data_IF_945513868617
#
_entry.id   IF_945513868617
#
_cell.length_a   1.000
_cell.length_b   1.000
_cell.length_c   1.000
_cell.angle_alpha   90.00
_cell.angle_beta   90.00
_cell.angle_gamma   90.00
#
_symmetry.space_group_name_H-M   'P 1'
#
loop_
_entity.id
_entity.type
_entity.pdbx_description
1 polymer ?
#
# COMPACT_ATOMS: atom_id res chain seq x y z
N UNK A 1 -16.68 65.29 -60.37
CA UNK A 1 -17.84 65.17 -59.60
C UNK A 1 -18.50 63.59 -61.19
N UNK A 2 -17.75 62.56 -61.06
CA UNK A 2 -18.43 61.45 -59.60
C UNK A 2 -17.50 60.49 -59.86
N UNK A 3 -17.06 60.41 -58.34
CA UNK A 3 -16.08 58.86 -58.08
C UNK A 3 -17.58 57.69 -58.39
N UNK A 4 -17.02 57.34 -59.47
CA UNK A 4 -18.12 55.48 -59.25
C UNK A 4 -18.08 55.08 -58.06
N UNK A 5 -18.92 54.82 -56.97
CA UNK A 5 -19.31 54.37 -56.13
C UNK A 5 -19.89 52.60 -56.36
N UNK A 6 -19.65 52.21 -57.34
CA UNK A 6 -19.82 50.91 -57.30
C UNK A 6 -19.35 49.22 -56.91
N UNK A 7 -18.07 49.63 -56.74
CA UNK A 7 -17.18 48.23 -56.44
C UNK A 7 -16.99 47.26 -54.90
N UNK A 8 -17.89 48.36 -53.67
CA UNK A 8 -17.38 48.13 -52.73
C UNK A 8 -18.47 47.07 -51.82
N UNK A 9 -19.58 46.52 -53.05
CA UNK A 9 -20.45 45.55 -52.15
C UNK A 9 -20.11 44.31 -52.14
N UNK A 10 -19.24 44.17 -52.65
CA UNK A 10 -18.87 42.21 -52.69
C UNK A 10 -17.56 41.89 -51.38
N UNK A 11 -16.55 43.48 -50.97
CA UNK A 11 -15.69 43.37 -49.92
C UNK A 11 -16.84 43.38 -48.37
N UNK A 12 -17.57 44.15 -48.45
CA UNK A 12 -18.62 43.74 -47.27
C UNK A 12 -19.01 43.22 -46.54
N UNK A 13 -19.63 41.94 -47.98
CA UNK A 13 -19.85 40.73 -47.70
C UNK A 13 -18.85 39.87 -47.54
N UNK A 14 -17.34 40.50 -47.72
CA UNK A 14 -16.66 38.91 -47.40
C UNK A 14 -16.06 39.58 -46.21
N UNK A 15 -15.94 40.82 -45.59
CA UNK A 15 -15.43 41.35 -44.61
C UNK A 15 -16.04 40.86 -43.50
N UNK A 16 -17.66 40.95 -43.39
CA UNK A 16 -18.70 40.20 -43.13
C UNK A 16 -18.55 38.53 -42.61
N UNK A 17 -18.37 37.71 -43.74
CA UNK A 17 -18.12 36.21 -43.99
C UNK A 17 -16.73 36.26 -42.85
N UNK A 18 -15.70 36.70 -43.15
CA UNK A 18 -14.35 36.46 -42.51
C UNK A 18 -14.37 36.46 -40.56
N UNK A 19 -15.09 37.81 -40.39
CA UNK A 19 -15.61 38.23 -39.16
C UNK A 19 -16.13 37.71 -38.83
N UNK A 20 -17.47 37.09 -38.96
CA UNK A 20 -18.43 35.76 -38.63
C UNK A 20 -17.56 34.70 -37.92
N UNK A 21 -17.05 34.57 -39.09
CA UNK A 21 -16.38 32.99 -39.00
C UNK A 21 -14.90 33.51 -37.68
N UNK A 22 -14.79 34.57 -37.87
CA UNK A 22 -13.73 34.87 -36.54
C UNK A 22 -14.20 34.36 -35.04
N UNK A 23 -15.35 35.16 -35.15
CA UNK A 23 -16.14 35.27 -34.21
C UNK A 23 -16.72 34.34 -33.68
N UNK A 24 -17.26 32.69 -34.22
CA UNK A 24 -17.54 31.80 -34.17
C UNK A 24 -16.49 30.84 -33.54
N UNK A 25 -15.42 31.43 -33.95
CA UNK A 25 -14.04 30.28 -33.61
C UNK A 25 -13.51 30.97 -31.91
N UNK A 26 -14.32 31.95 -32.17
CA UNK A 26 -13.52 33.01 -30.39
C UNK A 26 -14.45 32.05 -29.21
N UNK A 27 -15.51 32.41 -30.18
CA UNK A 27 -16.90 31.39 -28.86
C UNK A 27 -16.86 30.34 -28.61
N UNK A 28 -16.33 29.36 -29.55
CA UNK A 28 -15.82 28.17 -30.05
C UNK A 28 -14.83 27.92 -29.03
N UNK A 29 -13.76 28.38 -29.05
CA UNK A 29 -12.85 28.15 -27.81
C UNK A 29 -12.77 28.85 -26.32
N UNK A 30 -13.74 30.11 -26.32
CA UNK A 30 -14.44 30.24 -24.69
C UNK A 30 -15.17 28.84 -24.55
N UNK A 31 -16.18 28.74 -25.11
CA UNK A 31 -17.01 27.67 -24.62
C UNK A 31 -16.38 26.15 -23.98
N UNK A 32 -15.14 25.97 -24.84
CA UNK A 32 -14.52 24.70 -24.66
C UNK A 32 -13.54 24.92 -23.55
N UNK A 33 -13.33 26.28 -23.60
CA UNK A 33 -12.15 26.34 -22.38
C UNK A 33 -12.79 26.60 -20.87
N UNK A 34 -14.37 26.75 -20.69
CA UNK A 34 -14.98 26.94 -20.11
C UNK A 34 -15.59 25.08 -19.48
N UNK A 35 -16.18 24.68 -20.51
CA UNK A 35 -16.43 23.51 -20.52
C UNK A 35 -15.24 22.49 -19.43
N UNK A 36 -13.61 22.25 -20.49
CA UNK A 36 -12.92 22.07 -19.62
C UNK A 36 -12.76 22.59 -18.31
N UNK A 37 -12.65 23.71 -17.93
CA UNK A 37 -12.55 23.83 -16.21
C UNK A 37 -13.84 23.22 -15.38
N UNK A 38 -14.60 23.43 -15.79
CA UNK A 38 -16.21 23.06 -15.35
C UNK A 38 -16.05 21.42 -15.15
N UNK A 39 -15.23 20.59 -16.52
CA UNK A 39 -15.18 19.11 -16.54
C UNK A 39 -14.06 18.77 -14.93
N UNK A 40 -13.09 19.76 -14.99
CA UNK A 40 -11.93 19.81 -13.68
C UNK A 40 -12.68 19.92 -12.45
N UNK A 41 -13.43 20.38 -12.41
CA UNK A 41 -13.88 21.11 -10.69
C UNK A 41 -14.88 19.97 -10.54
N UNK A 42 -15.75 19.32 -11.74
CA UNK A 42 -16.68 18.08 -11.53
C UNK A 42 -15.73 17.50 -10.76
N UNK A 43 -14.41 16.52 -11.39
CA UNK A 43 -13.58 15.55 -11.31
C UNK A 43 -12.96 15.72 -9.42
N UNK A 44 -12.32 17.09 -9.49
CA UNK A 44 -12.23 17.30 -8.14
C UNK A 44 -13.26 16.96 -7.29
N UNK A 45 -14.34 17.21 -7.15
CA UNK A 45 -15.34 16.97 -6.30
C UNK A 45 -16.13 15.88 -6.65
N UNK A 46 -16.10 15.52 -7.32
CA UNK A 46 -15.99 13.71 -7.14
C UNK A 46 -15.22 12.82 -6.39
N UNK A 47 -13.95 13.24 -6.52
CA UNK A 47 -12.81 12.52 -6.08
C UNK A 47 -12.96 13.08 -4.40
N UNK A 48 -13.36 13.92 -4.05
CA UNK A 48 -13.52 14.67 -2.58
C UNK A 48 -14.71 13.89 -1.93
N UNK A 49 -15.63 13.75 -2.95
CA UNK A 49 -17.14 12.86 -2.25
C UNK A 49 -16.91 11.15 -2.31
N UNK A 50 -15.95 11.01 -3.25
CA UNK A 50 -15.44 9.11 -2.54
C UNK A 50 -14.38 9.40 -1.63
N UNK A 51 -13.74 10.18 -1.33
CA UNK A 51 -12.77 10.46 -0.49
C UNK A 51 -13.86 10.61 1.31
N UNK A 52 -15.11 11.28 1.21
CA UNK A 52 -15.73 11.30 2.37
C UNK A 52 -16.58 10.11 2.25
N UNK A 53 -16.54 9.27 1.68
CA UNK A 53 -17.40 7.77 1.32
C UNK A 53 -16.82 7.04 2.15
N UNK A 54 -15.28 7.24 1.43
CA UNK A 54 -14.10 6.00 2.16
C UNK A 54 -13.69 6.52 3.24
N UNK A 55 -13.57 7.80 3.99
CA UNK A 55 -13.39 7.87 5.18
C UNK A 55 -14.63 7.44 6.46
N UNK A 56 -15.96 7.06 5.89
CA UNK A 56 -16.72 6.42 6.88
C UNK A 56 -16.80 4.81 6.84
N UNK A 57 -16.05 4.67 5.42
CA UNK A 57 -16.16 2.47 5.30
C UNK A 57 -14.80 2.75 6.08
N UNK A 58 -13.60 3.11 6.16
CA UNK A 58 -12.25 2.65 6.80
C UNK A 58 -12.44 2.40 7.99
N UNK A 59 -12.59 3.05 9.46
CA UNK A 59 -13.00 2.69 10.48
C UNK A 59 -14.28 1.49 10.77
N UNK A 60 -15.19 1.13 9.97
CA UNK A 60 -16.43 -0.29 9.97
C UNK A 60 -15.39 -1.50 9.09
N UNK A 61 -14.22 -1.25 8.86
CA UNK A 61 -13.39 -2.36 7.77
C UNK A 61 -12.43 -3.29 8.87
N UNK A 62 -13.36 -4.15 9.99
CA UNK A 62 -12.31 -5.09 10.42
C UNK A 62 -10.97 -5.75 9.83
N UNK A 63 -11.26 -5.87 8.26
CA UNK A 63 -10.45 -7.31 8.13
C UNK A 63 -10.97 -7.00 6.02
N UNK A 64 -9.85 -7.05 5.46
CA UNK A 64 -9.69 -7.32 4.27
C UNK A 64 -11.02 -8.25 3.39
N UNK A 65 -11.39 -9.12 4.15
CA UNK A 65 -12.42 -10.17 4.09
C UNK A 65 -14.01 -9.18 4.13
N UNK A 66 -14.03 -8.04 5.29
CA UNK A 66 -15.21 -7.43 5.02
C UNK A 66 -14.92 -6.27 4.13
N UNK A 67 -13.32 -6.02 4.01
CA UNK A 67 -12.91 -4.57 2.77
C UNK A 67 -13.80 -4.88 1.67
N UNK A 68 -13.71 -6.48 1.15
CA UNK A 68 -14.08 -6.79 -0.31
C UNK A 68 -15.28 -7.05 -0.17
N UNK A 69 -16.11 -7.81 0.54
CA UNK A 69 -17.25 -7.75 0.94
C UNK A 69 -18.23 -6.44 0.61
N UNK A 70 -17.95 -5.48 1.75
CA UNK A 70 -18.52 -4.19 1.54
C UNK A 70 -18.23 -3.62 0.59
N UNK A 71 -17.35 -3.73 0.06
CA UNK A 71 -16.90 -2.86 -1.63
C UNK A 71 -17.37 -3.62 -2.85
N UNK A 72 -17.67 -5.41 -2.49
CA UNK A 72 -18.49 -5.82 -3.80
C UNK A 72 -19.87 -5.56 -3.90
N UNK A 73 -20.98 -5.61 -2.40
CA UNK A 73 -21.87 -5.11 -1.82
C UNK A 73 -22.39 -3.49 -2.34
N UNK A 74 -21.57 -3.09 -2.06
CA UNK A 74 -21.21 -1.35 -2.46
C UNK A 74 -21.48 -1.41 -3.87
N UNK A 75 -21.40 -2.03 -5.09
CA UNK A 75 -21.63 -1.78 -6.06
C UNK A 75 -22.92 -2.33 -6.82
N UNK A 76 -24.25 -1.09 -7.15
CA UNK A 76 -25.01 -1.45 -7.73
C UNK A 76 -24.93 -2.34 -8.74
N UNK A 77 -25.47 -3.78 -9.23
CA UNK A 77 -25.49 -4.55 -10.12
C UNK A 77 -25.64 -4.10 -11.39
N UNK A 78 -25.93 -2.78 -11.73
CA UNK A 78 -26.06 -2.33 -12.94
C UNK A 78 -24.94 -2.48 -14.24
N UNK A 79 -23.79 -1.61 -13.62
CA UNK A 79 -23.28 -0.93 -14.77
C UNK A 79 -21.65 -1.01 -14.63
N UNK A 80 -20.73 -1.44 -15.48
CA UNK A 80 -19.72 -2.07 -15.19
C UNK A 80 -19.08 -3.59 -15.45
N UNK A 81 -19.32 -4.43 -15.68
CA UNK A 81 -19.30 -5.92 -16.27
C UNK A 81 -17.94 -6.72 -16.33
N UNK A 82 -17.22 -5.61 -17.25
CA UNK A 82 -15.79 -6.40 -17.69
C UNK A 82 -14.55 -6.29 -16.77
N UNK A 83 -14.43 -4.82 -16.93
CA UNK A 83 -12.85 -4.60 -16.29
C UNK A 83 -12.43 -4.20 -14.64
N UNK A 84 -13.57 -3.75 -14.07
CA UNK A 84 -13.57 -3.67 -12.43
C UNK A 84 -13.96 -4.87 -11.78
N UNK A 85 -14.71 -5.63 -12.44
CA UNK A 85 -14.69 -6.72 -12.16
C UNK A 85 -13.82 -8.06 -12.55
N UNK A 86 -13.01 -7.88 -13.78
CA UNK A 86 -11.69 -8.58 -14.24
C UNK A 86 -10.68 -8.27 -12.84
N UNK A 87 -10.83 -7.16 -12.79
CA UNK A 87 -9.39 -6.51 -11.54
C UNK A 87 -9.59 -7.01 -10.66
N UNK A 88 -10.71 -6.84 -9.85
CA UNK A 88 -11.31 -7.00 -8.67
C UNK A 88 -11.11 -8.56 -8.18
N UNK A 89 -11.77 -9.47 -9.38
CA UNK A 89 -11.70 -10.60 -9.99
C UNK A 89 -10.38 -11.22 -9.66
N UNK A 90 -9.40 -10.30 -10.25
CA UNK A 90 -7.87 -10.86 -10.96
C UNK A 90 -7.02 -10.70 -9.11
N UNK A 91 -7.43 -9.66 -8.15
CA UNK A 91 -7.17 -8.95 -6.84
C UNK A 91 -8.28 -10.26 -6.09
N UNK A 92 -9.28 -10.62 -6.07
CA UNK A 92 -9.43 -11.92 -5.08
C UNK A 92 -9.41 -13.17 -5.94
N UNK A 93 -8.65 -13.56 -6.99
CA UNK A 93 -8.39 -14.88 -7.37
C UNK A 93 -6.82 -14.65 -6.75
N UNK A 94 -5.83 -13.62 -6.80
CA UNK A 94 -4.33 -13.27 -6.17
C UNK A 94 -4.88 -13.80 -4.52
N UNK A 95 -6.22 -12.86 -3.70
CA UNK A 95 -6.40 -12.78 -2.66
C UNK A 95 -6.57 -14.43 -2.03
N UNK A 96 -7.49 -15.03 -3.11
CA UNK A 96 -8.01 -16.43 -3.28
C UNK A 96 -6.73 -17.48 -3.81
N UNK A 97 -5.96 -17.10 -4.56
CA UNK A 97 -4.62 -17.86 -4.39
C UNK A 97 -4.28 -17.72 -3.59
N UNK A 98 -3.92 -16.77 -2.58
CA UNK A 98 -3.20 -16.70 -1.25
C UNK A 98 -3.73 -17.11 0.00
N UNK A 99 -5.03 -17.76 -0.18
CA UNK A 99 -5.60 -18.53 0.14
C UNK A 99 -5.32 -20.02 0.37
N UNK A 100 -4.68 -20.34 -0.71
CA UNK A 100 -3.74 -21.83 -1.06
C UNK A 100 -2.63 -21.55 -0.98
N UNK A 101 -2.02 -20.71 -0.81
CA UNK A 101 -0.27 -20.34 -0.49
C UNK A 101 -0.21 -19.25 0.75
N UNK A 102 -0.68 -19.55 1.71
CA UNK A 102 -0.86 -18.58 2.32
C UNK A 102 0.49 -18.05 3.95
N UNK A 103 1.64 -18.80 3.39
CA UNK A 103 2.64 -18.52 3.81
C UNK A 103 3.87 -17.67 3.71
N UNK A 104 2.96 -16.59 2.78
CA UNK A 104 4.34 -16.04 2.15
C UNK A 104 3.29 -14.38 2.28
N UNK A 105 2.52 -13.73 2.77
CA UNK A 105 2.33 -12.55 2.41
C UNK A 105 2.26 -11.90 3.92
N UNK A 106 3.20 -11.00 3.90
CA UNK A 106 3.11 -9.64 5.45
C UNK A 106 1.81 -8.74 5.16
N UNK A 107 1.07 -8.63 6.54
CA UNK A 107 0.43 -7.53 6.54
C UNK A 107 0.35 -6.44 5.47
N UNK A 108 1.39 -5.67 5.00
CA UNK A 108 1.72 -4.64 3.86
C UNK A 108 1.29 -5.19 2.69
N UNK A 109 2.19 -6.06 2.28
CA UNK A 109 1.53 -6.74 1.36
C UNK A 109 0.35 -7.01 0.80
N UNK A 110 -0.61 -7.44 1.59
CA UNK A 110 -2.23 -7.57 1.59
C UNK A 110 -2.90 -5.87 1.30
N UNK A 111 -2.14 -4.83 2.40
CA UNK A 111 -2.74 -3.81 2.43
C UNK A 111 -2.44 -3.38 0.71
N UNK A 112 -1.03 -2.91 0.49
CA UNK A 112 -0.99 -2.40 -0.54
C UNK A 112 -1.98 -3.21 -1.93
N UNK A 113 -2.28 -4.58 -1.63
CA UNK A 113 -3.34 -5.20 -2.76
C UNK A 113 -4.70 -4.69 -2.85
N UNK A 114 -4.76 -4.56 -1.53
CA UNK A 114 -6.47 -4.09 -1.25
C UNK A 114 -6.16 -2.87 -1.48
N UNK A 115 -5.72 -1.75 -1.64
CA UNK A 115 -5.47 -0.67 -1.54
C UNK A 115 -5.21 -0.26 -3.11
N UNK A 116 -3.99 -0.84 -3.72
CA UNK A 116 -3.79 -0.63 -5.14
C UNK A 116 -4.85 -1.43 -6.18
N UNK A 117 -5.68 -2.41 -5.81
CA UNK A 117 -6.37 -3.26 -6.58
C UNK A 117 -7.82 -3.46 -6.59
N UNK A 118 -8.63 -2.87 -5.18
CA UNK A 118 -9.88 -3.29 -5.19
C UNK A 118 -9.99 -1.75 -4.99
N UNK A 119 -9.66 -0.90 -3.88
CA UNK A 119 -10.49 0.29 -3.30
C UNK A 119 -9.57 0.72 -5.28
N UNK A 120 -8.66 1.12 -5.12
CA UNK A 120 -8.17 2.12 -6.32
C UNK A 120 -9.01 2.21 -7.47
N UNK A 121 -9.81 0.81 -8.02
CA UNK A 121 -10.39 0.38 -9.23
C UNK A 121 -11.92 0.84 -8.83
N UNK A 122 -12.26 0.60 -7.33
CA UNK A 122 -13.89 0.90 -7.05
C UNK A 122 -13.70 2.66 -6.83
N UNK A 123 -12.97 3.25 -6.51
CA UNK A 123 -12.92 5.02 -6.13
C UNK A 123 -12.82 5.26 -7.79
N UNK A 124 -11.76 4.50 -8.14
CA UNK A 124 -12.38 5.27 -10.08
C UNK A 124 -13.32 5.19 -10.29
N UNK A 125 -13.78 4.02 -10.52
CA UNK A 125 -15.46 3.60 -10.86
C UNK A 125 -16.15 4.76 -10.32
N UNK A 126 -16.09 5.25 -8.62
CA UNK A 126 -17.03 5.98 -7.87
C UNK A 126 -17.16 7.43 -8.58
N UNK A 127 -15.74 7.85 -9.12
CA UNK A 127 -15.04 9.09 -9.26
C UNK A 127 -15.98 9.18 -11.15
N UNK A 128 -15.97 8.06 -11.47
CA UNK A 128 -16.57 8.36 -12.87
C UNK A 128 -18.25 8.62 -12.65
N UNK A 129 -18.83 7.79 -12.27
CA UNK A 129 -19.98 7.16 -11.66
C UNK A 129 -20.42 9.11 -10.99
N UNK A 130 -19.36 9.58 -9.98
CA UNK A 130 -19.82 10.54 -9.52
C UNK A 130 -19.78 11.92 -10.62
N UNK A 131 -18.91 12.00 -11.27
CA UNK A 131 -19.05 13.10 -12.15
C UNK A 131 -20.12 12.43 -13.20
N UNK A 132 -20.11 11.65 -13.67
CA UNK A 132 -21.72 11.53 -15.38
C UNK A 132 -22.68 12.31 -14.25
N UNK A 133 -23.16 11.85 -12.86
CA UNK A 133 -24.08 12.52 -12.04
C UNK A 133 -24.01 13.83 -12.04
N UNK A 134 -23.02 14.37 -11.83
CA UNK A 134 -22.59 16.02 -11.78
C UNK A 134 -23.13 16.51 -12.65
N UNK A 135 -22.19 15.85 -13.88
CA UNK A 135 -22.78 16.39 -15.42
C UNK A 135 -23.97 16.07 -15.66
N UNK A 136 -25.49 16.10 -15.21
CA UNK A 136 -26.62 15.40 -15.77
C UNK A 136 -26.94 14.34 -16.71
N UNK A 137 -25.78 13.39 -16.28
CA UNK A 137 -25.53 11.63 -17.03
C UNK A 137 -24.73 12.18 -18.31
N UNK A 138 -24.18 13.33 -18.84
CA UNK A 138 -23.14 13.26 -20.03
C UNK A 138 -21.62 12.91 -19.42
N UNK A 139 -21.86 11.59 -20.64
CA UNK A 139 -20.15 11.74 -20.93
C UNK A 139 -19.35 12.71 -21.57
N UNK A 140 -20.02 13.93 -21.78
CA UNK A 140 -19.06 15.18 -22.35
C UNK A 140 -17.75 15.52 -21.68
N UNK A 141 -16.57 14.81 -22.23
CA UNK A 141 -15.61 15.27 -21.53
C UNK A 141 -15.15 14.60 -20.38
N UNK A 142 -15.21 13.42 -19.92
CA UNK A 142 -15.21 12.41 -19.22
C UNK A 142 -13.90 12.09 -19.47
N UNK A 143 -13.11 12.18 -18.47
CA UNK A 143 -11.78 11.56 -18.79
C UNK A 143 -11.75 9.94 -19.19
N UNK A 144 -10.67 9.87 -19.83
CA UNK A 144 -10.64 8.43 -20.81
C UNK A 144 -10.10 7.44 -19.75
N UNK A 145 -9.27 8.04 -18.87
CA UNK A 145 -8.44 7.38 -18.11
C UNK A 145 -8.28 8.05 -16.18
N UNK A 146 -8.77 7.67 -15.53
CA UNK A 146 -8.70 7.69 -14.32
C UNK A 146 -7.80 7.09 -13.59
N UNK A 147 -6.67 6.86 -12.66
CA UNK A 147 -6.17 6.67 -11.94
C UNK A 147 -5.71 7.00 -10.30
N UNK A 148 -6.36 6.14 -9.45
CA UNK A 148 -6.25 5.91 -8.10
C UNK A 148 -4.79 5.09 -7.27
N UNK A 149 -4.27 6.67 -6.26
CA UNK A 149 -3.26 5.94 -6.03
C UNK A 149 -3.71 6.09 -4.20
N UNK A 150 -3.34 5.35 -3.47
CA UNK A 150 -3.19 5.50 -1.98
C UNK A 150 -1.82 5.65 -1.19
N UNK A 151 -1.74 6.49 -0.80
CA UNK A 151 -0.62 6.57 0.43
C UNK A 151 -0.99 6.33 1.47
N UNK A 152 -0.46 5.80 2.33
CA UNK A 152 -1.23 6.01 4.01
C UNK A 152 0.29 6.45 4.79
N UNK A 153 -0.06 7.63 5.38
CA UNK A 153 0.79 8.31 6.47
C UNK A 153 0.40 7.85 7.63
N UNK A 154 1.36 6.93 8.18
CA UNK A 154 1.27 6.36 9.31
C UNK A 154 1.10 6.72 10.46
N UNK A 155 2.14 8.03 10.17
CA UNK A 155 2.49 8.85 11.82
C UNK A 155 1.39 10.18 12.00
N UNK A 156 0.37 10.41 10.74
CA UNK A 156 -0.75 10.95 10.67
C UNK A 156 -1.87 10.84 10.94
N UNK A 157 -2.37 9.35 10.62
CA UNK A 157 -3.67 8.86 10.54
C UNK A 157 -4.65 9.45 9.25
N UNK A 158 -3.15 9.42 8.11
CA UNK A 158 -4.19 9.82 6.69
C UNK A 158 -4.07 9.19 5.82
N UNK A 159 -4.88 8.84 4.74
CA UNK A 159 -4.92 8.03 3.85
C UNK A 159 -4.51 9.13 2.51
N UNK A 160 -3.61 9.24 1.56
CA UNK A 160 -3.38 10.44 0.11
C UNK A 160 -4.27 9.48 -0.72
N UNK A 161 -5.26 10.07 -1.05
CA UNK A 161 -5.42 9.31 -2.62
C UNK A 161 -5.21 10.95 -3.33
N UNK A 162 -4.67 10.14 -4.16
CA UNK A 162 -4.25 11.13 -5.83
C UNK A 162 -5.22 10.66 -6.63
N UNK A 163 -5.14 10.99 -7.38
CA UNK A 163 -6.75 10.86 -8.56
C UNK A 163 -5.65 11.88 -10.06
N UNK A 164 -5.21 10.57 -10.69
CA UNK A 164 -4.56 11.23 -12.27
C UNK A 164 -6.22 10.80 -13.06
N UNK A 165 -5.67 11.90 -14.28
CA UNK A 165 -6.80 11.84 -14.95
C UNK A 165 -6.33 12.72 -16.36
N UNK A 166 -7.00 11.97 -17.44
CA UNK A 166 -6.81 12.36 -19.20
C UNK A 166 -7.97 13.17 -19.94
N UNK A 167 -8.49 14.66 -19.71
CA UNK A 167 -9.05 14.62 -20.71
C UNK A 167 -8.73 15.37 -21.83
N UNK A 168 -9.49 14.33 -22.96
CA UNK A 168 -9.21 14.93 -24.21
C UNK A 168 -10.12 16.23 -24.61
N UNK A 169 -9.27 17.52 -25.12
CA UNK A 169 -9.53 18.13 -25.79
C UNK A 169 -9.13 18.49 -26.92
N UNK A 170 -9.74 19.38 -28.11
CA UNK A 170 -9.68 19.56 -29.14
C UNK A 170 -8.13 20.34 -29.76
N UNK A 171 -7.51 20.45 -28.27
CA UNK A 171 -6.25 20.59 -28.51
C UNK A 171 -5.13 19.71 -27.85
N UNK A 172 -5.56 18.35 -28.01
CA UNK A 172 -5.07 16.89 -27.48
C UNK A 172 -5.25 16.99 -25.75
N UNK A 173 -4.81 15.54 -25.48
CA UNK A 173 -4.65 15.14 -24.42
C UNK A 173 -4.28 15.78 -23.28
N UNK A 174 -5.15 16.47 -22.27
CA UNK A 174 -4.24 17.13 -20.94
C UNK A 174 -4.14 16.20 -19.79
N UNK A 175 -3.18 16.09 -19.18
CA UNK A 175 -2.98 15.50 -17.87
C UNK A 175 -3.49 16.29 -16.88
N UNK A 176 -4.34 15.80 -16.04
CA UNK A 176 -4.33 16.62 -14.38
C UNK A 176 -4.30 15.47 -13.32
N UNK A 177 -4.12 16.03 -12.36
CA UNK A 177 -3.88 15.67 -10.88
C UNK A 177 -4.77 15.75 -9.79
N UNK A 178 -5.28 15.52 -8.92
CA UNK A 178 -5.56 16.10 -7.77
C UNK A 178 -5.30 15.17 -6.51
N UNK A 179 -5.38 15.82 -5.47
CA UNK A 179 -4.65 15.21 -3.75
C UNK A 179 -6.02 14.91 -3.44
N UNK A 180 -6.38 14.14 -2.18
CA UNK A 180 -7.75 14.45 -0.94
C UNK A 180 -7.14 13.39 0.05
N UNK A 181 -7.50 14.51 0.99
CA UNK A 181 -7.11 13.77 2.28
C UNK A 181 -8.16 12.61 2.76
N UNK A 182 -8.07 11.51 3.06
CA UNK A 182 -9.24 10.68 3.93
C UNK A 182 -8.68 10.53 5.38
N UNK A 183 -9.59 11.38 6.53
CA UNK A 183 -9.33 10.81 7.91
C UNK A 183 -9.56 9.31 8.60
N UNK A 184 -8.29 9.11 8.88
CA UNK A 184 -8.55 7.86 9.40
C UNK A 184 -8.91 8.03 11.06
N UNK A 185 -10.01 7.37 11.16
CA UNK A 185 -10.45 7.12 12.85
C UNK A 185 -10.35 6.05 13.60
N UNK A 186 -8.89 5.82 14.33
CA UNK A 186 -8.68 4.52 14.79
C UNK A 186 -7.42 3.56 14.41
N UNK A 187 -7.30 2.61 14.91
CA UNK A 187 -6.24 2.06 14.06
C UNK A 187 -6.43 0.91 12.82
N UNK A 188 -5.96 1.66 11.55
CA UNK A 188 -6.00 0.75 10.38
C UNK A 188 -5.27 -0.44 9.96
N UNK A 189 -6.20 -1.73 10.46
CA UNK A 189 -5.68 -2.94 10.42
C UNK A 189 -6.48 -3.67 9.13
N UNK A 190 -5.51 -4.13 8.14
CA UNK A 190 -6.83 -4.78 7.24
C UNK A 190 -5.94 -6.25 7.02
N UNK A 191 -6.79 -7.34 7.37
CA UNK A 191 -6.05 -8.92 7.75
C UNK A 191 -7.23 -9.83 7.16
N UNK A 192 -6.92 -10.79 6.18
CA UNK A 192 -7.80 -11.69 5.26
C UNK A 192 -9.11 -12.62 6.35
N UNK A 193 -10.54 -12.15 6.35
CA UNK A 193 -10.97 -13.25 6.70
C UNK A 193 -10.83 -14.71 6.11
N UNK A 194 -10.10 -15.36 6.92
CA UNK A 194 -9.72 -16.83 6.90
C UNK A 194 -8.55 -16.88 8.31
N UNK A 195 -7.82 -16.23 9.06
CA UNK A 195 -7.91 -15.93 10.37
C UNK A 195 -8.99 -15.68 11.19
N UNK A 196 -9.40 -16.40 11.72
CA UNK A 196 -9.75 -16.17 13.29
C UNK A 196 -8.99 -15.81 14.19
N UNK A 197 -8.53 -14.60 14.01
CA UNK A 197 -7.68 -13.82 14.75
C UNK A 197 -8.66 -13.07 16.13
N UNK A 198 -9.03 -14.30 17.00
CA UNK A 198 -8.56 -13.86 18.60
C UNK A 198 -7.52 -13.24 18.49
N UNK A 199 -7.75 -12.15 18.94
CA UNK A 199 -6.29 -11.37 19.80
C UNK A 199 -5.73 -12.67 19.85
N UNK A 200 -4.28 -12.26 19.33
CA UNK A 200 -3.23 -13.75 19.71
C UNK A 200 -3.13 -13.71 20.59
N UNK A 201 -3.88 -14.45 21.38
CA UNK A 201 -3.09 -14.65 23.03
C UNK A 201 -1.60 -14.85 22.92
N UNK A 202 -0.78 -13.89 24.08
CA UNK A 202 0.36 -14.13 24.04
C UNK A 202 0.97 -14.83 23.54
N UNK A 203 0.27 -16.16 23.95
CA UNK A 203 1.02 -17.79 24.02
C UNK A 203 1.15 -18.40 22.63
N UNK A 204 0.49 -17.92 21.35
CA UNK A 204 0.50 -18.76 20.17
C UNK A 204 1.45 -18.47 19.25
N UNK A 205 2.15 -17.45 19.03
CA UNK A 205 3.33 -17.59 17.63
C UNK A 205 4.02 -18.09 17.83
N UNK A 206 4.38 -18.89 19.18
CA UNK A 206 5.61 -20.53 19.40
C UNK A 206 5.34 -21.16 18.59
N UNK A 207 3.75 -21.75 18.59
CA UNK A 207 3.33 -23.03 18.47
C UNK A 207 3.52 -23.02 16.88
N UNK A 208 3.47 -22.15 15.59
CA UNK A 208 4.05 -21.76 14.38
C UNK A 208 5.38 -22.43 14.24
N UNK A 209 5.48 -22.56 12.68
CA UNK A 209 6.94 -23.17 12.07
C UNK A 209 7.87 -21.95 12.41
N UNK A 210 9.17 -22.52 12.34
CA UNK A 210 10.08 -21.56 12.22
C UNK A 210 9.91 -20.41 11.32
N UNK A 211 9.51 -20.67 9.41
CA UNK A 211 9.16 -19.38 9.14
C UNK A 211 8.00 -18.79 9.24
N UNK A 212 6.81 -19.27 9.65
CA UNK A 212 5.54 -18.79 9.65
C UNK A 212 6.28 -17.71 11.19
N UNK A 213 6.81 -18.38 11.69
CA UNK A 213 7.14 -17.64 13.37
C UNK A 213 8.00 -16.32 13.19
N UNK A 214 8.91 -16.55 11.86
CA UNK A 214 9.62 -15.44 11.93
C UNK A 214 9.37 -14.26 10.92
N UNK A 215 7.95 -14.85 10.00
CA UNK A 215 7.22 -13.81 9.12
C UNK A 215 6.47 -13.05 10.40
N UNK A 216 5.63 -13.68 11.03
CA UNK A 216 5.27 -12.96 12.50
C UNK A 216 5.74 -12.01 13.35
N UNK A 217 7.01 -12.54 13.34
CA UNK A 217 7.82 -11.35 14.33
C UNK A 217 8.20 -9.80 13.17
N UNK A 218 8.23 -10.55 11.90
CA UNK A 218 8.74 -9.41 11.34
C UNK A 218 7.72 -7.80 10.75
N UNK A 219 6.45 -8.45 11.11
CA UNK A 219 5.19 -7.56 11.23
C UNK A 219 5.15 -6.74 12.68
N UNK A 220 5.53 -8.15 13.78
CA UNK A 220 5.18 -7.33 14.78
C UNK A 220 6.14 -6.25 15.16
N UNK A 221 7.43 -6.37 14.67
CA UNK A 221 8.34 -5.56 14.89
C UNK A 221 8.58 -4.35 13.73
N UNK A 222 7.75 -4.22 12.92
CA UNK A 222 7.71 -3.17 12.26
C UNK A 222 8.55 -3.51 10.75
N UNK A 223 9.06 -4.60 10.46
CA UNK A 223 10.28 -4.79 9.43
C UNK A 223 9.30 -4.23 8.02
N UNK A 224 10.51 -3.00 7.45
CA UNK A 224 10.06 -2.47 6.57
C UNK A 224 10.88 -2.73 4.87
N UNK A 225 11.53 -3.56 5.25
CA UNK A 225 12.94 -4.33 4.09
C UNK A 225 11.67 -5.65 3.21
N UNK A 226 12.19 -6.32 2.38
CA UNK A 226 11.31 -7.05 1.96
C UNK A 226 12.26 -8.61 2.24
N UNK A 227 11.26 -9.52 2.90
CA UNK A 227 11.72 -10.52 3.31
C UNK A 227 13.12 -11.60 2.27
N UNK A 228 12.85 -11.19 1.05
CA UNK A 228 13.77 -11.80 0.47
C UNK A 228 15.40 -10.52 0.76
N UNK A 229 15.41 -9.40 1.02
CA UNK A 229 16.37 -8.41 1.21
C UNK A 229 17.43 -9.14 1.88
N UNK A 230 18.02 -9.05 1.63
CA UNK A 230 19.75 -9.79 2.39
C UNK A 230 20.20 -9.32 3.46
N UNK A 231 19.86 -10.10 4.75
CA UNK A 231 20.69 -10.24 5.97
C UNK A 231 19.55 -8.69 6.51
N UNK A 232 19.59 -7.67 6.32
CA UNK A 232 18.44 -6.86 6.67
C UNK A 232 17.41 -6.73 6.73
N UNK A 233 16.17 -6.30 7.38
CA UNK A 233 14.46 -6.50 8.17
C UNK A 233 14.01 -5.49 8.39
N UNK A 234 15.15 -4.68 9.20
CA UNK A 234 14.64 -2.99 9.26
C UNK A 234 16.12 -2.02 8.47
N UNK A 235 15.54 -1.00 7.55
CA UNK A 235 16.32 -0.14 7.85
C UNK A 235 15.66 1.53 8.30
N UNK A 236 16.59 2.16 8.73
CA UNK A 236 15.66 3.67 8.79
C UNK A 236 17.03 4.15 9.66
N UNK A 237 17.19 5.71 9.36
CA UNK A 237 17.84 6.89 9.47
C UNK A 237 19.02 6.32 9.81
N UNK A 238 19.47 5.19 8.76
CA UNK A 238 21.10 4.67 8.93
C UNK A 238 21.01 3.62 9.67
N UNK A 239 20.45 3.27 10.68
CA UNK A 239 20.29 1.63 11.74
C UNK A 239 20.26 0.53 10.85
N UNK A 240 20.47 -0.67 10.80
CA UNK A 240 20.36 -1.69 10.18
C UNK A 240 20.03 -2.03 11.33
N UNK A 241 18.71 -3.42 11.46
CA UNK A 241 18.16 -4.38 12.25
C UNK A 241 18.01 -5.42 11.51
N UNK A 242 18.17 -6.58 11.76
CA UNK A 242 17.66 -8.04 11.53
C UNK A 242 16.98 -8.85 12.81
N UNK A 243 15.89 -9.42 12.45
CA UNK A 243 15.17 -9.91 13.38
C UNK A 243 15.16 -11.21 13.37
N UNK A 244 15.24 -11.44 14.27
CA UNK A 244 15.52 -13.32 14.60
C UNK A 244 15.04 -14.15 15.69
N UNK A 245 13.96 -14.56 15.45
CA UNK A 245 12.95 -15.28 16.16
C UNK A 245 13.86 -16.98 16.44
N UNK A 246 13.83 -17.21 17.85
CA UNK A 246 14.17 -18.37 18.08
C UNK A 246 13.51 -18.94 19.47
N UNK A 247 12.96 -20.23 19.51
CA UNK A 247 12.21 -20.75 20.34
C UNK A 247 13.46 -21.96 21.40
N UNK A 248 13.92 -21.24 22.29
CA UNK A 248 14.78 -22.29 23.07
C UNK A 248 14.15 -23.25 23.95
N UNK A 249 12.64 -23.41 23.87
CA UNK A 249 12.12 -24.20 24.56
C UNK A 249 12.22 -25.97 23.88
N UNK A 250 12.88 -25.78 22.29
CA UNK A 250 13.08 -26.99 21.29
C UNK A 250 14.44 -28.00 22.52
N UNK A 251 13.92 -28.98 22.24
CA UNK A 251 14.80 -30.15 22.42
C UNK A 251 15.67 -30.10 22.14
N UNK A 252 16.40 -29.66 20.80
CA UNK A 252 17.50 -29.61 19.83
C UNK A 252 18.67 -28.35 20.47
N UNK A 253 17.83 -27.41 21.48
CA UNK A 253 18.21 -26.20 22.00
C UNK A 253 18.73 -26.97 23.52
N UNK A 254 18.90 -27.95 23.79
CA UNK A 254 18.47 -27.86 25.29
C UNK A 254 20.38 -28.20 25.62
N UNK A 255 21.17 -28.65 24.46
CA UNK A 255 22.50 -28.82 24.85
C UNK A 255 23.43 -27.18 24.18
N UNK A 256 22.65 -26.03 23.74
CA UNK A 256 23.00 -24.95 23.67
C UNK A 256 24.54 -24.08 22.58
N UNK A 257 25.38 -25.58 22.71
CA UNK A 257 26.39 -25.34 21.30
C UNK A 257 25.86 -25.01 20.30
N UNK A 258 24.66 -25.39 19.64
CA UNK A 258 24.23 -25.35 18.44
C UNK A 258 23.66 -24.30 17.95
N UNK A 259 22.84 -22.97 19.34
CA UNK A 259 22.12 -22.38 19.44
C UNK A 259 23.33 -20.73 19.30
N UNK A 260 24.39 -20.90 20.12
CA UNK A 260 25.78 -20.13 19.97
C UNK A 260 26.11 -20.23 18.52
N UNK A 261 26.26 -21.55 17.76
CA UNK A 261 26.94 -21.16 16.49
C UNK A 261 26.43 -20.55 15.44
N UNK A 262 24.88 -20.59 15.94
CA UNK A 262 23.54 -20.00 14.76
C UNK A 262 23.75 -18.38 14.89
N UNK A 263 23.53 -18.07 16.23
CA UNK A 263 23.70 -16.66 16.44
C UNK A 263 24.86 -16.05 16.13
N UNK A 264 26.11 -16.65 16.79
CA UNK A 264 27.17 -16.15 16.23
C UNK A 264 27.17 -16.10 14.33
N UNK A 265 26.83 -17.08 13.74
CA UNK A 265 26.81 -16.91 11.80
C UNK A 265 25.49 -15.66 12.04
N UNK A 266 24.96 -15.35 12.04
CA UNK A 266 23.91 -14.28 11.67
C UNK A 266 24.43 -12.84 12.61
N UNK A 267 25.74 -12.70 13.24
CA UNK A 267 26.14 -11.55 13.76
C UNK A 267 27.35 -11.44 13.04
N UNK A 268 27.77 -12.60 12.50
CA UNK A 268 29.13 -12.49 11.77
C UNK A 268 28.59 -12.09 9.72
N UNK A 269 27.63 -12.26 9.66
CA UNK A 269 26.86 -11.85 8.05
C UNK A 269 26.30 -10.34 8.62
N UNK A 270 25.48 -10.28 9.61
CA UNK A 270 25.28 -8.61 9.45
C UNK A 270 26.53 -8.04 9.75
N UNK A 271 27.36 -8.20 10.47
CA UNK A 271 28.69 -7.34 10.42
C UNK A 271 29.45 -7.14 9.40
N UNK A 272 29.38 -8.39 8.64
CA UNK A 272 29.88 -8.19 7.02
C UNK A 272 28.90 -7.43 5.95
N UNK A 273 27.78 -7.46 6.41
CA UNK A 273 26.76 -6.24 5.58
C UNK A 273 26.98 -5.00 4.91
N UNK A 274 27.25 -4.55 3.99
CA UNK A 274 27.88 -3.25 4.02
C UNK A 274 26.57 -1.81 2.70
N UNK A 275 25.38 -2.83 3.26
CA UNK A 275 24.22 -2.47 2.43
C UNK A 275 24.49 -3.09 0.99
N UNK A 276 22.98 -3.33 0.41
CA UNK A 276 22.58 -3.42 -0.48
C UNK A 276 21.30 -2.71 -2.21
N UNK A 277 21.35 -2.94 -2.73
CA UNK A 277 20.10 -2.75 -3.46
C UNK A 277 19.31 -3.74 -4.39
N UNK A 278 18.17 -3.62 -4.07
CA UNK A 278 16.73 -5.03 -4.66
C UNK A 278 15.88 -3.98 -5.43
N UNK A 279 15.64 -4.10 -6.56
CA UNK A 279 14.30 -4.32 -7.39
C UNK A 279 13.35 -5.17 -6.13
N UNK A 280 12.26 -5.13 -6.03
CA UNK A 280 11.81 -5.85 -5.63
C UNK A 280 9.79 -5.29 -6.18
N UNK A 281 9.19 -5.92 -6.78
CA UNK A 281 7.84 -5.55 -7.43
C UNK A 281 7.79 -4.15 -8.27
N UNK A 282 8.84 -3.97 -9.01
CA UNK A 282 8.92 -2.49 -9.22
C UNK A 282 9.43 -1.28 -8.08
N UNK A 283 9.85 -1.80 -6.92
CA UNK A 283 9.96 -0.62 -5.70
C UNK A 283 11.34 -1.01 -5.72
N UNK A 284 12.28 -0.24 -5.67
CA UNK A 284 13.44 0.10 -5.52
C UNK A 284 14.16 0.39 -4.37
N UNK A 285 14.74 -0.72 -2.94
CA UNK A 285 15.00 -0.86 -2.07
C UNK A 285 16.71 -0.25 -1.98
N UNK A 286 17.02 0.37 -1.54
CA UNK A 286 18.02 1.04 -0.88
C UNK A 286 18.79 1.16 0.51
N UNK A 287 19.68 0.05 1.01
CA UNK A 287 19.99 0.39 2.08
C UNK A 287 21.68 0.86 2.22
N UNK A 288 21.88 2.27 2.31
CA UNK A 288 23.12 2.63 2.22
C UNK A 288 23.67 2.95 3.54
N UNK A 289 24.72 3.92 3.60
CA UNK A 289 24.69 4.98 4.88
C UNK A 289 24.59 4.17 6.40
N UNK A 290 24.70 3.08 6.64
CA UNK A 290 24.87 2.03 7.60
C UNK A 290 26.16 2.75 8.95
N UNK A 291 25.20 3.17 9.50
CA UNK A 291 25.77 3.77 10.90
C UNK A 291 25.39 2.98 12.48
N UNK A 292 24.74 2.14 12.28
CA UNK A 292 24.44 1.19 13.32
C UNK A 292 23.81 -0.02 13.13
N UNK A 293 24.19 -1.07 13.42
CA UNK A 293 23.46 -2.89 13.18
C UNK A 293 22.95 -3.26 14.67
N UNK A 294 22.18 -3.86 14.26
CA UNK A 294 21.61 -4.59 15.56
C UNK A 294 21.28 -5.61 15.20
N UNK A 295 21.25 -6.76 15.55
CA UNK A 295 20.59 -8.24 15.89
C UNK A 295 19.75 -8.39 16.76
N UNK A 296 18.37 -8.23 16.88
CA UNK A 296 17.16 -7.84 17.57
C UNK A 296 17.47 -9.84 17.32
N UNK A 297 17.26 -10.73 18.58
CA UNK A 297 16.60 -11.89 18.88
C UNK A 297 15.67 -11.81 19.82
N UNK A 298 14.37 -12.52 19.24
CA UNK A 298 13.42 -12.56 20.39
C UNK A 298 13.14 -14.13 20.59
N UNK A 299 12.94 -14.29 22.05
CA UNK A 299 12.70 -15.42 23.10
C UNK A 299 11.74 -15.67 23.49
N UNK A 300 11.08 -17.33 23.77
CA UNK A 300 9.99 -16.94 24.54
C UNK A 300 10.25 -16.87 25.91
N UNK A 301 9.04 -16.35 26.62
CA UNK A 301 8.74 -16.17 27.76
C UNK A 301 9.73 -16.99 28.98
N UNK A 302 9.10 -17.93 28.78
CA UNK A 302 9.44 -19.64 29.43
C UNK A 302 10.44 -19.99 29.15
N UNK A 303 11.65 -19.83 28.28
CA UNK A 303 12.66 -20.30 28.16
C UNK A 303 13.70 -20.27 29.51
N UNK A 304 14.30 -21.46 29.56
CA UNK A 304 15.54 -21.87 30.74
C UNK A 304 16.00 -20.28 31.23
N UNK A 305 16.30 -20.08 32.49
CA UNK A 305 16.96 -18.88 32.56
C UNK A 305 18.78 -19.26 31.91
N UNK A 306 18.94 -20.60 32.31
CA UNK A 306 20.38 -20.40 32.08
C UNK A 306 20.78 -20.69 30.58
N UNK A 307 19.79 -21.12 30.04
CA UNK A 307 20.17 -20.94 28.15
C UNK A 307 20.05 -19.51 27.82
N UNK A 308 19.61 -18.59 27.85
CA UNK A 308 18.76 -16.78 28.17
C UNK A 308 20.69 -16.56 28.55
N UNK A 309 20.73 -16.78 29.72
CA UNK A 309 22.27 -16.83 30.21
C UNK A 309 23.38 -16.63 28.99
N UNK A 310 23.24 -17.96 28.58
CA UNK A 310 24.40 -18.50 27.28
C UNK A 310 24.39 -17.57 26.00
N UNK A 311 22.94 -16.98 25.60
CA UNK A 311 22.81 -15.83 24.57
C UNK A 311 23.08 -14.19 24.47
N UNK A 312 22.99 -14.45 26.29
CA UNK A 312 23.07 -12.70 26.41
C UNK A 312 24.83 -13.13 26.39
N UNK A 313 25.33 -13.72 27.30
CA UNK A 313 26.90 -14.30 26.74
C UNK A 313 27.63 -13.43 25.78
N UNK A 314 26.85 -13.60 24.53
CA UNK A 314 27.23 -13.58 22.73
C UNK A 314 27.07 -11.43 22.89
N UNK A 315 26.35 -10.76 23.62
CA UNK A 315 26.84 -9.30 23.49
C UNK A 315 28.18 -9.12 23.49
N UNK A 316 29.13 -9.52 24.33
CA UNK A 316 30.36 -8.98 24.09
C UNK A 316 30.94 -9.73 22.94
N UNK A 317 30.64 -10.54 22.42
CA UNK A 317 31.34 -11.32 21.26
C UNK A 317 30.79 -10.21 19.88
N UNK A 318 29.45 -9.93 19.54
CA UNK A 318 28.36 -8.69 18.32
C UNK A 318 29.34 -7.83 18.77
N UNK A 319 29.51 -7.11 20.02
CA UNK A 319 29.69 -5.54 20.20
C UNK A 319 31.34 -6.08 19.36
N UNK A 320 31.94 -6.73 19.68
CA UNK A 320 33.57 -6.87 19.31
C UNK A 320 33.41 -6.89 17.77
N UNK A 321 32.18 -7.03 17.35
CA UNK A 321 31.99 -6.89 15.75
C UNK A 321 31.57 -5.58 14.93
N UNK A 322 31.14 -4.96 16.40
CA UNK A 322 30.00 -3.57 15.50
C UNK A 322 28.34 -4.13 15.10
N UNK A 323 28.34 -5.16 16.21
CA UNK A 323 26.69 -5.52 16.40
C UNK A 323 25.91 -5.42 17.46
N UNK A 324 25.18 -4.52 17.90
CA UNK A 324 24.65 -4.38 19.32
C UNK A 324 23.63 -5.67 19.15
N UNK A 325 23.29 -6.66 19.82
CA UNK A 325 22.65 -7.67 20.32
C UNK A 325 21.42 -7.28 20.98
N UNK A 326 20.44 -6.97 20.88
CA UNK A 326 19.20 -6.89 21.39
C UNK A 326 18.59 -8.39 21.80
N UNK A 327 17.95 -8.51 22.56
CA UNK A 327 17.35 -9.81 23.02
C UNK A 327 16.41 -9.25 23.51
N UNK A 328 14.42 -10.06 23.50
CA UNK A 328 13.62 -9.43 23.79
C UNK A 328 12.67 -11.40 23.93
N UNK A 329 12.03 -10.92 25.02
CA UNK A 329 11.30 -11.68 25.31
C UNK A 329 9.99 -11.71 25.12
N UNK A 330 9.31 -12.57 24.48
CA UNK A 330 7.58 -12.27 23.86
C UNK A 330 7.36 -13.55 24.21
N UNK A 331 5.82 -13.59 24.55
CA UNK A 331 4.83 -14.61 24.77
C UNK A 331 5.30 -15.77 25.60
N UNK A 332 4.70 -17.50 25.31
CA UNK A 332 5.29 -18.30 26.19
C UNK A 332 5.44 -19.52 25.04
N UNK A 333 6.65 -20.07 24.68
CA UNK A 333 6.36 -21.52 24.00
C UNK A 333 5.78 -22.67 24.82
N UNK A 334 4.40 -23.39 24.30
CA UNK A 334 4.18 -24.51 24.42
C UNK A 334 4.21 -25.75 23.68
N UNK A 335 4.87 -25.47 22.20
CA UNK A 335 5.42 -26.60 21.89
C UNK A 335 5.79 -27.89 22.39
N UNK A 336 6.44 -27.68 23.13
CA UNK A 336 7.00 -28.94 23.83
C UNK A 336 6.75 -29.19 25.28
N UNK A 337 6.06 -28.55 25.54
CA UNK A 337 5.30 -28.73 27.13
C UNK A 337 4.56 -30.11 27.27
N UNK A 338 5.15 -30.96 27.83
CA UNK A 338 4.96 -32.71 28.18
C UNK A 338 3.34 -32.53 29.09
N UNK A 339 2.98 -31.51 29.13
CA UNK A 339 2.04 -31.48 30.43
C UNK A 339 0.84 -31.85 29.77
N UNK A 340 0.43 -31.58 28.21
CA UNK A 340 -0.85 -31.55 27.61
C UNK A 340 -1.42 -33.41 26.98
N UNK A 341 -0.69 -34.37 26.93
CA UNK A 341 -1.26 -35.28 27.47
C UNK A 341 -1.58 -36.04 28.25
N UNK A 342 -2.68 -35.82 28.64
CA UNK A 342 -3.49 -37.03 29.65
C UNK A 342 -5.30 -36.47 29.18
#
# INVERSE_FOLDING_TARGET
MKVNKKDRRGSSSLEGAIAFSALLVFITAVVSIIAFVRADILMQRSAEQTSEKLATLFPAMTTAGDLVSTVANALPDGELKSDVSAKAVTALAQIGKIGIAADDISGGSLRELVMEGVLAERAASDIASGYKERNNGSDLLMPDYINVIFDIDDNHNVIYMTTDYKIKTIIGDIGRSCVTAIPVYGEMTIFLNGSDREEPAEDDIWSHDQMERGDEFRVLYGANLPKMFPVADIYENGNVTSIRSVDLTAPDYSQGKDLAKTIKKDINKLAKFTGDKMNYKGTDYLVDDIKSKTLLVIVPSNSDPDIKAQVASLRSYADKKGVNLDIREYGNSRKYDTSAQD
#
